data_IF_566457817556
#
_entry.id   IF_566457817556
#
_cell.length_a   1.000
_cell.length_b   1.000
_cell.length_c   1.000
_cell.angle_alpha   90.00
_cell.angle_beta   90.00
_cell.angle_gamma   90.00
#
_symmetry.space_group_name_H-M   'P 1'
#
loop_
_entity.id
_entity.type
_entity.pdbx_description
1 polymer ?
#
# COMPACT_ATOMS: atom_id res chain seq x y z
N UNK A 1 -21.80 19.51 43.92
CA UNK A 1 -21.47 18.19 43.27
C UNK A 1 -21.51 18.05 41.69
N UNK A 2 -21.79 19.15 40.81
CA UNK A 2 -21.44 19.05 39.91
C UNK A 2 -19.93 19.16 39.01
N UNK A 3 -18.91 19.57 39.63
CA UNK A 3 -17.41 19.65 39.34
C UNK A 3 -16.70 18.39 39.44
N UNK A 4 -16.59 17.76 40.31
CA UNK A 4 -15.93 16.38 40.81
C UNK A 4 -16.14 15.19 39.65
N UNK A 5 -17.96 15.30 38.91
CA UNK A 5 -18.29 14.10 37.57
C UNK A 5 -17.32 14.76 36.87
N UNK A 6 -17.42 16.26 36.68
CA UNK A 6 -16.49 16.38 35.12
C UNK A 6 -15.03 16.32 35.26
N UNK A 7 -14.25 16.50 36.33
CA UNK A 7 -12.86 15.82 36.42
C UNK A 7 -12.90 14.37 36.37
N UNK A 8 -13.38 13.47 36.83
CA UNK A 8 -13.80 12.05 36.55
C UNK A 8 -14.22 12.26 34.92
N UNK A 9 -14.42 12.70 34.42
CA UNK A 9 -14.98 12.27 33.03
C UNK A 9 -13.71 12.46 32.23
N UNK A 10 -12.99 13.59 32.78
CA UNK A 10 -11.64 13.92 31.49
C UNK A 10 -11.10 13.41 31.96
N UNK A 11 -10.61 12.76 33.41
CA UNK A 11 -9.55 11.42 34.06
C UNK A 11 -10.06 10.54 32.77
N UNK A 12 -11.09 10.18 33.23
CA UNK A 12 -11.40 9.18 31.99
C UNK A 12 -11.04 9.13 30.27
N UNK A 13 -11.62 10.24 29.83
CA UNK A 13 -11.24 10.62 28.38
C UNK A 13 -9.41 10.48 28.29
N UNK A 14 -8.49 11.08 29.44
CA UNK A 14 -7.41 11.02 29.13
C UNK A 14 -6.89 9.67 29.04
N UNK A 15 -6.73 9.03 30.25
CA UNK A 15 -6.44 7.40 30.03
C UNK A 15 -7.26 6.82 28.68
N UNK A 16 -8.29 7.05 28.51
CA UNK A 16 -8.78 5.93 27.09
C UNK A 16 -8.01 6.49 25.74
N UNK A 17 -7.56 8.04 25.66
CA UNK A 17 -6.42 8.58 24.69
C UNK A 17 -4.93 8.17 25.01
N UNK A 18 -5.04 7.81 26.24
CA UNK A 18 -3.31 7.28 26.34
C UNK A 18 -3.47 5.51 26.06
N UNK A 19 -4.43 4.78 26.68
CA UNK A 19 -4.84 3.60 26.18
C UNK A 19 -4.84 3.32 24.43
N UNK A 20 -5.58 4.15 23.62
CA UNK A 20 -5.61 4.40 22.35
C UNK A 20 -3.90 4.66 21.52
N UNK A 21 -3.60 5.58 22.28
CA UNK A 21 -1.88 5.82 21.65
C UNK A 21 -0.84 4.73 22.12
N UNK A 22 -1.11 3.97 23.10
CA UNK A 22 -0.36 2.67 23.11
C UNK A 22 -0.73 1.78 22.42
N UNK A 23 -1.76 1.52 21.98
CA UNK A 23 -2.27 0.67 21.03
C UNK A 23 -1.60 0.69 19.80
N UNK A 24 -1.81 1.52 19.39
CA UNK A 24 -1.81 2.74 17.86
C UNK A 24 -0.09 2.52 18.24
N UNK A 25 0.71 2.66 19.31
CA UNK A 25 2.65 2.33 18.88
C UNK A 25 2.60 1.15 19.30
N UNK A 26 2.13 0.68 19.47
CA UNK A 26 2.52 -1.14 19.76
C UNK A 26 2.02 -1.86 18.29
N UNK A 27 0.75 -1.54 17.69
CA UNK A 27 0.92 -1.93 16.67
C UNK A 27 1.69 -1.42 15.26
N UNK A 28 2.18 -0.33 15.33
CA UNK A 28 3.24 0.54 14.60
C UNK A 28 4.26 -0.25 14.77
N UNK A 29 4.94 -0.67 16.29
CA UNK A 29 5.98 -1.48 16.43
C UNK A 29 5.97 -2.72 15.57
N UNK A 30 4.96 -3.57 16.01
CA UNK A 30 4.79 -4.71 15.23
C UNK A 30 4.70 -4.41 13.96
N UNK A 31 4.15 -3.63 12.99
CA UNK A 31 4.65 -3.36 11.86
C UNK A 31 5.78 -3.07 11.21
N UNK A 32 6.47 -2.22 11.72
CA UNK A 32 7.96 -2.45 11.29
C UNK A 32 8.98 -3.42 11.96
N UNK A 33 8.28 -4.23 13.12
CA UNK A 33 9.12 -5.47 12.79
C UNK A 33 8.87 -6.62 12.09
N UNK A 34 7.85 -6.34 11.30
CA UNK A 34 7.62 -7.40 10.07
C UNK A 34 8.63 -7.22 9.03
N UNK A 35 9.43 -8.84 8.65
CA UNK A 35 10.22 -8.58 7.39
C UNK A 35 9.26 -7.45 6.08
N UNK A 36 10.11 -7.20 5.25
CA UNK A 36 9.70 -5.61 4.72
C UNK A 36 8.68 -6.40 3.69
N UNK A 37 8.72 -7.74 3.02
CA UNK A 37 7.83 -8.20 2.11
C UNK A 37 5.92 -8.84 2.97
N UNK A 38 6.43 -8.53 4.08
CA UNK A 38 5.07 -8.96 4.80
C UNK A 38 4.71 -7.97 5.32
N UNK A 39 5.52 -6.99 5.71
CA UNK A 39 4.99 -5.28 5.43
C UNK A 39 4.36 -5.10 4.29
N UNK A 40 4.73 -5.74 3.11
CA UNK A 40 3.72 -5.03 1.78
C UNK A 40 2.77 -5.85 1.98
N UNK A 41 2.56 -6.94 2.08
CA UNK A 41 1.46 -7.67 2.00
C UNK A 41 0.32 -7.30 2.93
N UNK A 42 1.09 -6.69 4.36
CA UNK A 42 -0.40 -6.03 5.01
C UNK A 42 -1.11 -4.64 4.70
N UNK A 43 0.41 -3.83 4.41
CA UNK A 43 0.08 -2.48 3.38
C UNK A 43 -1.38 -2.59 2.17
N UNK A 44 -0.32 -3.17 1.47
CA UNK A 44 -1.62 -3.61 0.24
C UNK A 44 -3.00 -4.20 0.70
N UNK A 45 -3.08 -5.44 1.85
CA UNK A 45 -4.38 -5.53 2.01
C UNK A 45 -5.02 -4.09 2.98
N UNK A 46 -4.48 -3.40 3.61
CA UNK A 46 -5.40 -2.25 4.12
C UNK A 46 -5.78 -1.01 3.22
N UNK A 47 -4.76 -0.99 1.74
CA UNK A 47 -5.71 -0.22 0.65
C UNK A 47 -6.31 -0.81 -0.11
N UNK A 48 -6.44 -1.96 -0.61
CA UNK A 48 -7.28 -2.78 -1.87
C UNK A 48 -8.34 -3.36 -0.80
N UNK A 49 -8.29 -4.05 0.35
CA UNK A 49 -9.64 -4.68 0.85
C UNK A 49 -9.69 -5.94 0.36
N UNK A 50 -10.68 -6.72 0.73
CA UNK A 50 -11.09 -7.92 0.20
C UNK A 50 -11.99 -7.96 -0.96
N UNK A 51 -12.19 -8.15 -2.00
CA UNK A 51 -13.05 -8.26 -3.02
C UNK A 51 -13.99 -9.19 -2.94
N UNK A 52 -15.52 -8.60 -3.03
CA UNK A 52 -16.73 -9.81 -3.14
C UNK A 52 -17.20 -10.23 -4.62
N UNK A 53 -18.24 -10.37 -4.26
CA UNK A 53 -19.13 -10.37 -5.78
C UNK A 53 -19.58 -9.55 -6.61
N UNK A 54 -19.52 -7.93 -5.88
CA UNK A 54 -20.32 -6.90 -6.05
C UNK A 54 -18.69 -6.00 -7.11
N UNK A 55 -17.57 -6.99 -6.52
CA UNK A 55 -16.63 -6.37 -7.57
C UNK A 55 -15.09 -6.57 -9.04
N UNK A 56 -16.47 -7.46 -9.08
CA UNK A 56 -16.59 -8.17 -10.86
C UNK A 56 -16.08 -7.26 -11.72
N UNK A 57 -15.05 -7.11 -12.87
CA UNK A 57 -14.06 -8.91 -12.36
C UNK A 57 -13.20 -8.68 -11.58
N UNK A 58 -12.86 -8.18 -10.33
CA UNK A 58 -11.87 -8.30 -9.42
C UNK A 58 -11.98 -9.14 -8.31
N UNK A 59 -11.00 -9.88 -7.99
CA UNK A 59 -11.19 -10.55 -6.53
C UNK A 59 -10.04 -10.65 -5.76
N UNK A 60 -10.23 -11.13 -4.57
CA UNK A 60 -9.30 -11.32 -3.68
C UNK A 60 -8.77 -9.67 -3.32
N UNK A 61 -7.25 -9.15 -2.88
CA UNK A 61 -6.77 -8.20 -2.80
C UNK A 61 -7.07 -7.39 -4.32
N UNK A 62 -7.62 -7.18 -5.03
CA UNK A 62 -7.59 -6.51 -6.55
C UNK A 62 -6.75 -7.43 -7.66
N UNK A 63 -6.78 -8.86 -7.04
CA UNK A 63 -6.90 -9.14 -9.08
C UNK A 63 -7.82 -9.38 -9.25
N UNK A 64 -7.46 -8.84 -10.90
CA UNK A 64 -8.30 -9.24 -11.94
C UNK A 64 -8.25 -9.98 -12.98
N UNK A 65 -9.69 -10.77 -12.74
CA UNK A 65 -9.37 -12.76 -13.75
C UNK A 65 -8.87 -11.99 -14.99
N UNK A 66 -7.83 -12.94 -15.70
CA UNK A 66 -7.61 -13.66 -16.60
C UNK A 66 -8.49 -14.40 -17.08
N UNK A 67 -9.04 -14.73 -18.64
CA UNK A 67 -9.51 -15.27 -19.02
C UNK A 67 -9.00 -16.92 -19.04
N UNK A 68 -8.42 -17.33 -18.26
CA UNK A 68 -8.27 -18.61 -18.33
C UNK A 68 -7.95 -18.96 -16.83
N UNK A 69 -8.17 -18.15 -15.95
CA UNK A 69 -8.27 -18.56 -14.72
C UNK A 69 -9.58 -19.00 -13.89
N UNK A 70 -9.56 -19.69 -13.38
CA UNK A 70 -10.80 -20.06 -12.73
C UNK A 70 -10.65 -19.45 -11.25
N UNK A 71 -10.33 -18.53 -10.78
CA UNK A 71 -10.92 -17.74 -9.36
C UNK A 71 -12.16 -17.29 -9.37
N UNK A 72 -12.67 -17.44 -8.22
CA UNK A 72 -13.97 -16.90 -7.82
C UNK A 72 -14.17 -16.00 -6.57
N UNK A 73 -15.03 -15.00 -6.60
CA UNK A 73 -15.20 -14.07 -5.78
C UNK A 73 -15.77 -14.63 -4.08
N UNK A 74 -15.74 -16.12 -4.41
CA UNK A 74 -16.22 -16.60 -3.14
C UNK A 74 -14.66 -17.12 -2.38
N UNK A 75 -13.40 -16.69 -2.31
CA UNK A 75 -12.26 -16.84 -2.58
C UNK A 75 -12.25 -17.18 -0.87
N UNK A 76 -11.32 -17.82 -0.07
CA UNK A 76 -10.78 -17.36 1.64
C UNK A 76 -10.03 -16.31 1.53
N UNK A 77 -10.26 -15.90 3.06
CA UNK A 77 -9.22 -15.25 2.51
C UNK A 77 -7.52 -15.68 2.77
N UNK A 78 -7.54 -16.85 2.88
CA UNK A 78 -6.31 -17.30 3.03
C UNK A 78 -5.56 -17.75 1.93
N UNK A 79 -6.44 -17.83 0.52
CA UNK A 79 -6.64 -17.95 -0.67
C UNK A 79 -6.28 -16.68 -1.50
N UNK A 80 -7.19 -16.41 -0.84
CA UNK A 80 -7.01 -14.52 -1.26
C UNK A 80 -5.23 -13.73 -0.96
N UNK A 81 -5.07 -14.10 0.39
CA UNK A 81 -3.77 -13.77 0.90
C UNK A 81 -2.40 -14.65 0.08
N UNK A 82 -2.48 -15.94 -0.63
CA UNK A 82 -1.95 -16.43 -1.25
C UNK A 82 -1.44 -16.04 -2.56
N UNK A 83 -2.86 -15.51 -3.36
CA UNK A 83 -2.74 -14.81 -4.64
C UNK A 83 -2.22 -13.17 -4.54
N UNK A 84 -2.44 -12.63 -3.45
CA UNK A 84 -1.78 -11.38 -3.42
C UNK A 84 -0.37 -11.71 -3.68
N UNK A 85 0.39 -12.51 -2.77
CA UNK A 85 1.42 -13.22 -2.34
C UNK A 85 2.60 -13.22 -3.88
N UNK A 86 1.74 -14.09 -4.45
CA UNK A 86 2.13 -14.31 -5.79
C UNK A 86 2.20 -13.04 -6.89
N UNK A 87 1.24 -12.26 -6.97
CA UNK A 87 1.36 -10.86 -7.51
C UNK A 87 2.39 -10.11 -7.29
N UNK A 88 2.27 -10.31 -5.83
CA UNK A 88 3.50 -9.04 -5.13
C UNK A 88 4.55 -9.68 -5.99
N UNK A 89 5.32 -11.24 -5.76
CA UNK A 89 6.19 -11.31 -5.70
C UNK A 89 6.84 -11.63 -7.69
N UNK A 90 6.04 -11.74 -8.46
CA UNK A 90 5.32 -11.53 -9.77
C UNK A 90 6.14 -10.11 -10.44
N UNK A 91 5.80 -8.82 -9.47
CA UNK A 91 6.10 -7.35 -9.72
C UNK A 91 7.12 -7.09 -9.11
N UNK A 92 7.76 -8.04 -7.81
CA UNK A 92 9.32 -7.74 -7.66
C UNK A 92 9.98 -8.35 -8.44
N UNK A 93 10.00 -9.27 -8.74
CA UNK A 93 10.81 -10.00 -9.96
C UNK A 93 10.78 -8.98 -11.46
N UNK A 94 9.80 -8.31 -11.65
CA UNK A 94 10.03 -7.00 -12.93
C UNK A 94 10.95 -5.87 -12.31
N UNK A 95 10.97 -5.95 -11.27
CA UNK A 95 11.86 -4.79 -10.63
C UNK A 95 12.84 -4.94 -9.68
N UNK A 96 13.44 -6.55 -10.28
CA UNK A 96 14.71 -7.01 -8.91
C UNK A 96 16.00 -6.34 -9.40
N UNK A 97 15.80 -5.50 -10.80
CA UNK A 97 17.15 -4.68 -10.91
C UNK A 97 17.58 -3.66 -10.36
N UNK A 98 16.28 -3.23 -10.08
CA UNK A 98 16.51 -1.71 -8.92
C UNK A 98 16.76 -1.95 -7.60
N UNK A 99 17.45 -2.94 -7.40
CA UNK A 99 17.92 -3.57 -6.14
C UNK A 99 16.73 -2.95 -4.96
N UNK A 100 17.58 -2.24 -3.89
CA UNK A 100 16.88 -1.58 -2.64
C UNK A 100 15.48 -1.08 -3.05
N UNK A 101 14.85 -0.19 -4.21
CA UNK A 101 14.34 0.23 -4.65
C UNK A 101 13.17 -0.76 -5.01
N UNK A 102 13.44 -1.99 -5.32
CA UNK A 102 12.58 -3.01 -6.27
C UNK A 102 11.18 -2.97 -5.13
N UNK A 103 11.27 -3.49 -3.74
CA UNK A 103 10.41 -3.35 -3.21
C UNK A 103 9.26 -2.14 -3.51
N UNK A 104 10.03 -0.75 -3.03
CA UNK A 104 8.78 0.15 -3.01
C UNK A 104 8.29 0.19 -4.47
N UNK A 105 8.96 -0.18 -5.78
CA UNK A 105 8.60 -0.22 -7.23
C UNK A 105 6.94 -0.98 -7.43
N UNK A 106 7.40 -2.61 -6.55
CA UNK A 106 6.29 -3.14 -6.73
C UNK A 106 5.25 -3.17 -5.67
N UNK A 107 5.21 -2.52 -4.82
CA UNK A 107 4.08 -1.87 -3.73
C UNK A 107 3.49 -0.79 -5.00
N UNK A 108 4.20 0.22 -5.34
CA UNK A 108 3.39 1.30 -5.98
C UNK A 108 3.09 0.33 -7.00
N UNK A 109 3.28 -0.07 -8.10
CA UNK A 109 3.13 -1.02 -9.42
C UNK A 109 1.73 -1.97 -9.16
N UNK A 110 1.41 -2.35 -8.17
CA UNK A 110 0.03 -3.48 -7.89
C UNK A 110 -0.90 -2.34 -7.72
N UNK A 111 -0.82 -0.86 -7.18
CA UNK A 111 -1.81 -0.07 -7.47
C UNK A 111 -1.87 0.68 -8.86
N UNK A 112 -0.72 1.24 -9.68
CA UNK A 112 -0.92 1.72 -10.60
C UNK A 112 -0.71 1.12 -12.10
N UNK A 113 0.24 -0.49 -11.67
CA UNK A 113 0.03 -0.94 -12.94
C UNK A 113 2.06 -0.43 -13.11
N UNK A 114 2.45 -1.59 -13.68
CA UNK A 114 3.59 -2.20 -14.03
C UNK A 114 3.89 -1.05 -15.15
N UNK A 115 3.16 -0.97 -16.41
CA UNK A 115 3.21 -0.28 -17.79
C UNK A 115 3.31 1.11 -17.57
N UNK A 116 3.08 2.03 -16.18
CA UNK A 116 2.78 3.14 -15.99
C UNK A 116 4.09 3.57 -15.10
N UNK A 117 4.90 2.60 -14.69
CA UNK A 117 6.08 3.23 -14.25
C UNK A 117 7.15 3.01 -15.46
N UNK A 118 6.99 1.12 -16.18
CA UNK A 118 8.16 1.20 -17.17
C UNK A 118 8.39 2.46 -18.60
N UNK A 119 6.67 2.26 -18.65
CA UNK A 119 6.52 2.68 -19.74
C UNK A 119 6.23 1.70 -20.99
N UNK A 120 5.53 1.83 -21.88
CA UNK A 120 4.89 1.04 -22.75
C UNK A 120 4.11 1.31 -24.20
N UNK A 121 4.81 1.46 -25.56
CA UNK A 121 4.46 1.99 -26.43
C UNK A 121 4.54 3.71 -26.28
N UNK A 122 3.01 4.21 -26.35
CA UNK A 122 3.25 6.03 -26.75
C UNK A 122 3.50 6.44 -25.62
N UNK A 123 3.77 5.43 -24.38
CA UNK A 123 3.94 6.29 -22.77
C UNK A 123 5.17 6.00 -22.24
N UNK A 124 6.47 7.44 -21.96
CA UNK A 124 7.51 6.90 -21.99
C UNK A 124 7.58 6.70 -20.35
N UNK A 125 8.86 5.82 -20.13
CA UNK A 125 9.37 5.81 -18.73
C UNK A 125 9.18 6.49 -17.97
N UNK A 126 8.37 6.72 -17.03
CA UNK A 126 8.06 6.96 -15.74
C UNK A 126 9.43 8.10 -14.98
N UNK A 127 9.29 9.39 -14.83
CA UNK A 127 10.40 10.48 -14.37
C UNK A 127 11.08 9.61 -12.68
N UNK A 128 10.16 8.98 -11.97
CA UNK A 128 10.00 8.27 -11.02
C UNK A 128 11.60 6.77 -11.46
N UNK A 129 11.17 6.51 -12.47
CA UNK A 129 12.66 5.44 -12.44
C UNK A 129 13.84 5.67 -12.94
N UNK A 130 13.53 7.29 -14.76
CA UNK A 130 14.66 7.66 -14.68
C UNK A 130 15.34 8.21 -13.61
N UNK A 131 14.77 8.97 -12.38
CA UNK A 131 15.73 9.59 -11.16
C UNK A 131 16.21 8.50 -10.84
N UNK A 132 15.96 7.64 -10.28
CA UNK A 132 16.16 6.15 -9.42
C UNK A 132 17.54 5.74 -10.32
N UNK A 133 17.41 5.63 -11.68
CA UNK A 133 18.55 4.88 -12.66
C UNK A 133 19.58 5.74 -12.63
N UNK A 134 19.39 7.38 -12.46
CA UNK A 134 20.50 8.38 -12.85
C UNK A 134 21.15 8.28 -11.00
N UNK A 135 20.28 7.57 -10.13
CA UNK A 135 21.05 7.87 -9.01
C UNK A 135 20.51 8.65 -7.93
N UNK A 136 19.59 9.72 -8.72
CA UNK A 136 18.90 10.69 -8.16
C UNK A 136 18.03 10.42 -7.06
N UNK A 137 18.15 10.67 -5.69
CA UNK A 137 17.21 10.05 -4.68
C UNK A 137 16.26 11.37 -4.04
N UNK A 138 16.02 12.09 -4.60
CA UNK A 138 15.31 13.10 -4.89
C UNK A 138 13.89 12.73 -5.57
N UNK A 139 13.40 11.69 -5.17
CA UNK A 139 12.25 10.95 -6.03
C UNK A 139 10.89 11.37 -5.43
N UNK A 140 10.80 11.94 -4.22
CA UNK A 140 9.53 12.12 -3.46
C UNK A 140 8.62 12.33 -3.99
N UNK A 141 8.39 13.52 -4.74
CA UNK A 141 7.69 14.46 -5.82
C UNK A 141 7.49 13.17 -7.19
N UNK A 142 7.80 12.84 -7.63
CA UNK A 142 7.32 12.07 -8.78
C UNK A 142 6.88 10.71 -8.28
N UNK A 143 7.17 9.97 -7.50
CA UNK A 143 6.76 9.27 -6.77
C UNK A 143 5.17 9.25 -5.48
N UNK A 144 4.90 10.70 -4.78
CA UNK A 144 3.87 10.73 -4.96
C UNK A 144 2.42 11.38 -5.76
N UNK A 145 3.23 11.51 -7.21
CA UNK A 145 2.58 11.92 -8.34
C UNK A 145 1.58 10.93 -8.67
N UNK A 146 1.62 10.01 -8.48
CA UNK A 146 0.91 8.77 -8.58
C UNK A 146 -0.74 8.75 -7.67
N UNK A 147 -1.43 9.98 -7.60
CA UNK A 147 -2.46 10.56 -7.06
C UNK A 147 -3.45 10.67 -7.70
N UNK A 148 -3.13 10.80 -9.09
CA UNK A 148 -4.34 11.51 -9.92
C UNK A 148 -5.26 10.30 -10.79
N UNK A 149 -6.12 10.43 -10.81
CA UNK A 149 -7.45 10.03 -11.59
C UNK A 149 -8.11 10.68 -12.07
N UNK A 150 -8.29 11.03 -13.61
CA UNK A 150 -8.74 11.90 -14.62
C UNK A 150 -8.83 13.32 -14.52
N UNK A 151 -7.13 13.37 -14.18
CA UNK A 151 -6.50 14.91 -13.96
C UNK A 151 -7.00 15.33 -12.54
N UNK A 152 -7.91 14.64 -11.56
CA UNK A 152 -7.83 14.99 -10.18
C UNK A 152 -7.59 14.39 -9.14
N UNK A 153 -6.77 15.26 -8.37
CA UNK A 153 -6.03 14.05 -6.88
C UNK A 153 -6.84 13.31 -6.22
N UNK A 154 -6.80 12.14 -5.98
CA UNK A 154 -7.75 11.59 -4.83
C UNK A 154 -6.86 11.47 -3.75
N UNK A 155 -7.82 12.03 -2.54
CA UNK A 155 -6.69 12.26 -1.19
C UNK A 155 -6.75 11.10 -0.50
N UNK A 156 -7.14 9.77 -1.00
CA UNK A 156 -7.23 8.10 -0.27
C UNK A 156 -5.36 8.14 -0.99
N UNK A 157 -5.27 8.33 -2.19
CA UNK A 157 -3.91 7.89 -3.20
C UNK A 157 -2.69 8.62 -2.22
N UNK A 158 -3.07 9.77 -2.05
CA UNK A 158 -2.15 10.78 -1.02
C UNK A 158 -1.51 10.19 0.25
N UNK A 159 -2.56 9.62 0.58
CA UNK A 159 -2.42 8.83 1.88
C UNK A 159 -1.47 7.68 1.87
N UNK A 160 -2.39 6.92 1.01
CA UNK A 160 -1.83 5.38 0.36
C UNK A 160 0.26 6.13 0.22
N UNK A 161 0.34 6.42 -0.97
CA UNK A 161 1.58 6.84 -1.45
C UNK A 161 2.56 7.45 -0.09
N UNK A 162 2.26 8.16 0.64
CA UNK A 162 2.82 8.88 1.78
C UNK A 162 2.93 7.51 2.94
N UNK A 163 2.36 6.91 3.18
CA UNK A 163 2.44 5.53 3.78
C UNK A 163 3.06 4.73 3.29
N UNK A 164 3.00 4.26 2.14
CA UNK A 164 4.54 3.49 1.36
C UNK A 164 5.47 3.66 1.02
N UNK A 165 5.93 5.41 1.20
CA UNK A 165 7.38 5.70 0.83
C UNK A 165 7.73 5.87 1.96
N UNK A 166 6.97 6.00 3.29
CA UNK A 166 7.05 6.06 4.61
C UNK A 166 8.20 4.55 4.89
N UNK A 167 7.26 3.37 4.73
CA UNK A 167 7.84 1.97 4.83
C UNK A 167 8.61 1.58 3.87
N UNK A 168 8.85 1.65 2.81
CA UNK A 168 9.81 1.27 1.81
C UNK A 168 10.59 2.02 1.35
N UNK A 169 10.55 3.25 1.59
CA UNK A 169 11.57 3.78 0.61
C UNK A 169 13.02 3.77 1.76
N UNK A 170 14.05 3.58 1.01
CA UNK A 170 15.76 3.34 1.91
C UNK A 170 16.44 4.78 1.17
N UNK A 171 16.64 5.10 2.15
CA UNK A 171 17.76 6.37 1.86
C UNK A 171 18.88 5.61 0.74
#
# INVERSE_FOLDING_TARGET
MRTRSKLVVLSFCLVCLSCLRLSAQDGRNLLLSLPPFERAVVCIKHFEGLHGFKDAPYVGYGHKLQKRERFTAAMTERQADSLLRADLMKRLMIFKDYGKDALLLAVLSYNVGTDRLLGYGKYPKSQLLRKIESGDRNFYREFISFCRYKGKVLRGLVKRRRVEFALFYIP
#
